data_IF_816420327952
#
_entry.id   IF_816420327952
#
_cell.length_a   1.000
_cell.length_b   1.000
_cell.length_c   1.000
_cell.angle_alpha   90.00
_cell.angle_beta   90.00
_cell.angle_gamma   90.00
#
_symmetry.space_group_name_H-M   'P 1'
#
loop_
_entity.id
_entity.type
_entity.pdbx_description
1 polymer ?
#
# COMPACT_ATOMS: atom_id res chain seq x y z
N UNK A 1 -7.87 15.73 9.73
CA UNK A 1 -7.52 14.66 10.10
C UNK A 1 -8.51 13.98 9.30
N UNK A 2 -8.43 13.00 8.27
CA UNK A 2 -9.19 11.70 7.76
C UNK A 2 -8.66 10.31 8.84
N UNK A 3 -9.87 9.51 8.60
CA UNK A 3 -9.42 8.12 8.93
C UNK A 3 -9.62 7.00 7.84
N UNK A 4 -8.54 6.34 7.55
CA UNK A 4 -8.49 5.41 6.49
C UNK A 4 -8.18 4.11 6.98
N UNK A 5 -9.18 3.02 6.52
CA UNK A 5 -8.94 1.66 6.63
C UNK A 5 -8.51 1.01 5.34
N UNK A 6 -7.78 0.18 5.68
CA UNK A 6 -7.45 -1.14 4.13
C UNK A 6 -7.58 -2.63 4.86
N UNK A 7 -7.87 -3.16 4.25
CA UNK A 7 -8.45 -4.82 4.47
C UNK A 7 -7.53 -5.83 3.38
N UNK A 8 -6.33 -6.86 3.45
CA UNK A 8 -5.77 -7.49 3.07
C UNK A 8 -6.61 -8.47 2.29
N UNK A 9 -6.29 -8.86 1.28
CA UNK A 9 -7.67 -9.88 0.44
C UNK A 9 -7.37 -10.97 0.72
N UNK A 10 -6.43 -11.71 0.40
CA UNK A 10 -5.78 -13.21 0.87
C UNK A 10 -5.20 -13.24 2.53
N UNK A 11 -4.89 -12.39 3.00
CA UNK A 11 -4.50 -12.31 4.14
C UNK A 11 -5.13 -11.99 5.47
N UNK A 12 -5.16 -11.86 6.79
CA UNK A 12 -6.42 -11.65 7.68
C UNK A 12 -4.85 -10.19 8.58
N UNK A 13 -4.74 -9.04 7.27
CA UNK A 13 -3.97 -8.30 7.26
C UNK A 13 -4.78 -6.65 7.49
N UNK A 14 -4.99 -6.15 7.97
CA UNK A 14 -5.51 -4.56 8.35
C UNK A 14 -4.58 -3.53 8.23
N UNK A 15 -5.34 -2.25 7.56
CA UNK A 15 -4.20 -1.34 8.39
C UNK A 15 -5.19 -0.19 9.03
N UNK A 16 -5.28 0.82 9.95
CA UNK A 16 -6.51 1.47 10.37
C UNK A 16 -5.08 2.95 10.51
N UNK A 17 -5.26 4.13 9.58
CA UNK A 17 -4.62 5.63 9.67
C UNK A 17 -5.42 6.56 9.84
N UNK A 18 -4.61 7.44 10.99
CA UNK A 18 -5.33 8.27 11.17
C UNK A 18 -4.46 9.36 10.17
N UNK A 19 -4.86 10.60 8.86
CA UNK A 19 -3.80 11.19 8.35
C UNK A 19 -4.47 12.47 8.28
N UNK A 20 -3.47 13.53 8.32
CA UNK A 20 -3.62 15.23 7.80
C UNK A 20 -2.84 15.03 6.92
N UNK A 21 -3.54 16.01 5.97
CA UNK A 21 -2.58 16.49 4.95
C UNK A 21 -2.81 17.63 4.50
N UNK A 22 -1.35 18.38 4.63
CA UNK A 22 -1.26 20.01 4.80
C UNK A 22 -0.38 20.13 3.22
N UNK A 23 -1.38 20.92 2.62
CA UNK A 23 -0.55 21.03 0.95
C UNK A 23 -0.37 19.34 0.66
N UNK A 24 1.08 19.13 0.43
CA UNK A 24 1.75 17.95 -0.17
C UNK A 24 1.95 17.23 0.86
N UNK A 25 2.17 18.05 1.78
CA UNK A 25 2.62 17.29 3.14
C UNK A 25 1.83 16.03 3.78
N UNK A 26 1.92 14.73 4.22
CA UNK A 26 1.03 14.00 4.66
C UNK A 26 1.79 13.80 6.25
N UNK A 27 1.14 13.22 7.25
CA UNK A 27 1.34 13.43 8.90
C UNK A 27 0.43 12.31 9.20
N UNK A 28 0.25 11.52 10.13
CA UNK A 28 -0.22 10.42 10.49
C UNK A 28 0.62 9.10 11.64
N UNK A 29 -0.73 8.98 11.97
CA UNK A 29 -0.74 7.30 12.93
C UNK A 29 -1.40 6.58 12.44
N UNK A 30 -0.79 4.93 12.58
CA UNK A 30 -1.34 4.24 11.99
C UNK A 30 -0.75 2.97 12.97
N UNK A 31 -1.97 1.74 12.79
CA UNK A 31 -2.00 0.32 13.07
C UNK A 31 -1.93 -0.50 12.19
N UNK A 32 -0.92 -1.67 11.47
CA UNK A 32 -0.98 -2.77 10.85
C UNK A 32 -1.50 -3.80 12.05
N UNK A 33 -2.48 -4.32 11.57
CA UNK A 33 -2.78 -5.56 11.74
C UNK A 33 -2.24 -7.04 11.44
N UNK A 34 -1.67 -7.67 11.65
CA UNK A 34 -0.80 -9.18 10.79
C UNK A 34 -1.03 -10.30 11.38
N UNK A 35 -1.78 -11.55 10.92
CA UNK A 35 -1.78 -12.94 11.85
C UNK A 35 -1.12 -13.02 13.11
N UNK A 36 0.33 -12.33 13.00
CA UNK A 36 1.08 -12.63 14.45
C UNK A 36 1.69 -11.52 14.76
N UNK A 37 1.79 -10.17 13.86
CA UNK A 37 1.97 -8.83 14.61
C UNK A 37 1.06 -7.98 14.64
N UNK A 38 0.92 -6.85 15.62
CA UNK A 38 0.26 -5.44 15.66
C UNK A 38 2.11 -4.83 15.99
N UNK A 39 1.47 -3.46 14.72
CA UNK A 39 2.48 -2.98 14.81
C UNK A 39 1.87 -1.38 14.64
N UNK A 40 2.40 -0.66 15.17
CA UNK A 40 2.02 1.19 15.39
C UNK A 40 2.91 2.42 14.48
N UNK A 41 2.59 3.32 13.91
CA UNK A 41 3.70 3.89 13.54
C UNK A 41 3.17 5.49 13.70
N UNK A 42 3.66 6.29 13.51
CA UNK A 42 3.81 7.82 13.71
C UNK A 42 4.35 8.32 12.49
N UNK A 43 3.92 8.97 11.74
CA UNK A 43 4.71 9.56 10.16
C UNK A 43 4.50 11.03 10.09
N UNK A 44 6.06 11.10 10.28
CA UNK A 44 6.38 12.67 9.94
C UNK A 44 6.92 13.04 8.43
N UNK A 45 7.02 13.88 7.98
CA UNK A 45 7.94 14.06 6.72
C UNK A 45 9.54 13.71 7.00
N UNK A 46 9.99 13.65 7.86
CA UNK A 46 11.26 13.49 8.03
C UNK A 46 11.51 12.53 9.24
N UNK A 47 10.82 12.05 9.76
CA UNK A 47 11.24 10.37 10.77
C UNK A 47 9.45 9.94 10.74
N UNK A 48 9.83 8.64 10.10
CA UNK A 48 8.79 7.40 10.85
C UNK A 48 9.67 6.96 11.69
N UNK A 49 7.90 6.79 12.96
CA UNK A 49 8.53 6.10 14.16
C UNK A 49 7.82 4.65 14.32
N UNK A 50 8.25 3.51 14.41
CA UNK A 50 7.56 2.28 14.59
C UNK A 50 7.80 1.53 15.69
N UNK A 51 6.28 0.54 16.22
CA UNK A 51 6.37 0.22 17.51
C UNK A 51 5.95 -1.29 17.06
N UNK A 52 7.10 -2.57 16.97
CA UNK A 52 6.01 -4.12 17.26
C UNK A 52 5.79 -4.01 18.53
N UNK A 53 4.23 -4.11 18.47
CA UNK A 53 3.74 -4.20 19.88
C UNK A 53 4.27 -5.53 20.89
N UNK A 54 5.06 -5.00 22.18
CA UNK A 54 5.52 -5.77 22.84
C UNK A 54 6.23 -6.09 23.01
N UNK A 55 7.29 -5.74 21.47
CA UNK A 55 8.82 -6.59 20.65
C UNK A 55 9.68 -4.98 20.68
N UNK A 56 9.87 -4.09 20.11
CA UNK A 56 10.52 -3.32 19.67
C UNK A 56 10.17 -2.05 19.42
N UNK A 57 10.92 -0.98 19.25
CA UNK A 57 10.89 0.73 18.38
C UNK A 57 11.86 0.75 17.43
N UNK A 58 11.61 1.12 17.20
CA UNK A 58 12.56 1.61 15.92
C UNK A 58 12.36 3.21 15.31
N UNK A 59 12.59 3.86 15.18
CA UNK A 59 13.04 5.31 15.05
C UNK A 59 14.15 5.36 13.43
N UNK A 60 13.19 5.75 12.31
CA UNK A 60 13.45 5.50 10.58
C UNK A 60 13.63 7.40 9.97
N UNK A 61 15.05 7.64 10.68
CA UNK A 61 15.10 9.25 9.94
C UNK A 61 14.64 8.97 7.98
N UNK A 62 14.47 9.84 7.22
CA UNK A 62 14.45 9.87 6.11
C UNK A 62 15.75 9.91 5.30
N UNK A 63 16.58 10.52 5.90
CA UNK A 63 18.14 11.11 5.40
C UNK A 63 18.46 11.20 3.90
N UNK A 64 17.18 12.36 3.51
CA UNK A 64 17.73 12.34 2.25
C UNK A 64 17.37 11.87 1.19
N UNK A 65 16.13 10.57 1.38
CA UNK A 65 15.74 9.81 0.54
C UNK A 65 14.45 10.26 -0.33
N UNK A 66 13.74 10.08 -0.95
CA UNK A 66 12.39 10.40 -1.75
C UNK A 66 11.44 10.49 -0.52
N UNK A 67 11.15 9.31 -0.24
CA UNK A 67 10.04 9.35 1.20
C UNK A 67 9.77 7.42 1.85
N UNK A 68 9.35 7.31 2.84
CA UNK A 68 9.00 6.41 3.26
C UNK A 68 8.78 5.35 2.83
N UNK A 69 8.62 3.80 2.74
CA UNK A 69 7.87 3.29 2.75
C UNK A 69 7.97 1.81 3.35
N UNK A 70 6.52 1.85 3.62
CA UNK A 70 5.98 0.75 5.31
C UNK A 70 5.78 -0.77 4.06
N UNK A 71 6.41 -1.66 4.73
CA UNK A 71 6.19 -3.00 4.49
C UNK A 71 4.47 -3.61 4.97
N UNK A 72 3.51 -3.69 3.95
CA UNK A 72 2.17 -4.05 3.85
C UNK A 72 1.16 -3.14 4.12
N UNK A 73 1.52 -1.95 4.00
CA UNK A 73 1.16 -0.23 4.12
C UNK A 73 0.57 0.12 2.83
N UNK A 74 -0.44 -0.11 1.94
CA UNK A 74 -1.04 1.01 0.89
C UNK A 74 -0.84 2.29 1.56
N UNK A 75 -1.15 3.22 2.49
CA UNK A 75 -1.04 4.48 2.99
C UNK A 75 0.76 4.99 2.13
N UNK A 76 1.25 4.24 2.06
CA UNK A 76 2.54 5.28 1.87
C UNK A 76 2.74 5.01 0.23
N UNK A 77 1.94 4.52 -0.24
CA UNK A 77 2.22 4.63 -1.70
C UNK A 77 1.58 6.18 -2.56
N UNK A 78 0.75 6.82 -1.43
CA UNK A 78 -0.17 8.55 -1.59
C UNK A 78 1.21 9.33 -1.30
N UNK A 79 2.27 8.86 -0.97
CA UNK A 79 3.26 10.04 -0.73
C UNK A 79 3.80 10.46 -1.91
N UNK A 80 4.65 9.57 -2.80
CA UNK A 80 4.82 10.50 -4.06
C UNK A 80 3.89 11.04 -4.93
N UNK A 81 2.55 10.43 -4.79
CA UNK A 81 1.17 10.81 -5.41
C UNK A 81 0.51 11.72 -5.37
N UNK A 82 0.85 12.13 -4.27
CA UNK A 82 0.48 13.24 -3.48
C UNK A 82 1.36 14.91 -3.35
N UNK A 83 2.26 14.60 -3.05
CA UNK A 83 3.82 15.42 -3.46
C UNK A 83 3.97 15.86 -4.92
N UNK A 84 4.00 14.74 -5.85
CA UNK A 84 4.53 15.01 -7.19
C UNK A 84 3.04 14.83 -8.47
N UNK A 85 1.66 14.93 -7.82
CA UNK A 85 0.29 14.91 -8.38
C UNK A 85 0.42 13.72 -9.29
N UNK A 86 0.79 12.86 -9.03
CA UNK A 86 0.89 11.67 -10.11
C UNK A 86 -0.55 10.88 -10.89
N UNK A 87 -1.64 11.55 -10.09
CA UNK A 87 -2.78 11.71 -10.92
C UNK A 87 -3.43 12.62 -12.11
N UNK A 88 -2.15 14.35 -12.03
CA UNK A 88 -2.68 14.39 -13.13
C UNK A 88 -1.51 13.17 -14.21
N UNK A 89 -2.39 13.96 -15.83
CA UNK A 89 -1.73 13.24 -17.21
C UNK A 89 0.01 13.99 -16.90
N UNK A 90 0.78 13.24 -16.85
CA UNK A 90 2.29 12.60 -16.64
C UNK A 90 2.89 12.05 -17.12
N UNK A 91 4.29 12.30 -17.34
CA UNK A 91 5.17 11.53 -17.15
C UNK A 91 6.08 10.48 -15.99
N UNK A 92 6.05 9.39 -16.26
CA UNK A 92 6.48 8.43 -15.33
C UNK A 92 7.76 8.78 -14.56
N UNK A 93 7.93 8.54 -13.22
CA UNK A 93 8.70 9.28 -12.13
C UNK A 93 9.32 8.14 -11.34
N UNK A 94 10.49 8.15 -10.95
CA UNK A 94 11.61 6.86 -10.11
C UNK A 94 12.08 7.79 -8.92
N UNK A 95 11.98 7.00 -8.19
CA UNK A 95 12.04 7.54 -6.47
C UNK A 95 13.27 6.23 -6.07
N UNK A 96 14.05 6.90 -5.00
CA UNK A 96 14.34 5.80 -3.77
C UNK A 96 13.66 6.20 -2.73
N UNK A 97 13.21 5.33 -2.10
CA UNK A 97 12.11 4.94 -0.72
C UNK A 97 13.31 4.42 0.09
N UNK A 98 12.99 5.27 1.49
CA UNK A 98 13.70 4.44 2.57
C UNK A 98 12.52 3.00 3.32
N UNK A 99 12.29 1.76 2.69
CA UNK A 99 11.65 1.30 2.77
C UNK A 99 11.94 0.29 4.18
N UNK A 100 10.78 -0.17 4.74
CA UNK A 100 11.10 -0.87 6.07
C UNK A 100 10.41 -1.76 5.81
N UNK A 101 10.76 -3.43 6.37
CA UNK A 101 9.93 -4.42 6.13
C UNK A 101 9.36 -4.93 7.19
N UNK A 102 7.97 -5.62 6.98
CA UNK A 102 7.23 -6.14 8.02
C UNK A 102 6.75 -7.37 8.22
N UNK A 103 6.97 -7.94 9.28
CA UNK A 103 7.57 -7.60 10.40
C UNK A 103 8.88 -7.18 10.86
N UNK A 104 9.84 -7.32 9.77
CA UNK A 104 11.60 -8.10 10.96
C UNK A 104 12.00 -6.28 10.87
N UNK A 105 10.97 -5.27 10.32
CA UNK A 105 11.92 -3.75 10.73
C UNK A 105 13.17 -3.87 10.30
N UNK A 106 13.76 -4.25 9.00
CA UNK A 106 14.60 -4.13 8.31
C UNK A 106 14.57 -2.76 7.81
N UNK A 107 15.59 -2.04 7.68
CA UNK A 107 15.35 -0.85 6.76
C UNK A 107 16.62 -1.40 5.15
N UNK A 108 16.16 0.05 4.65
CA UNK A 108 16.79 -0.29 3.16
C UNK A 108 16.61 0.58 2.43
N UNK A 109 17.22 1.09 0.94
CA UNK A 109 17.17 1.68 -0.16
C UNK A 109 16.46 0.73 -0.97
N UNK A 110 15.08 1.28 -1.76
CA UNK A 110 14.05 1.02 -2.49
C UNK A 110 14.17 1.66 -4.20
N UNK A 111 14.93 1.08 -4.77
CA UNK A 111 14.33 2.21 -6.53
C UNK A 111 13.07 1.39 -6.22
N UNK A 112 12.48 2.53 -6.85
CA UNK A 112 10.85 2.52 -7.09
C UNK A 112 10.41 3.01 -8.31
N UNK A 113 9.37 3.21 -9.49
CA UNK A 113 9.18 3.90 -10.71
C UNK A 113 7.26 3.52 -10.22
N UNK A 114 6.88 4.79 -10.16
CA UNK A 114 5.69 5.56 -10.48
C UNK A 114 5.37 5.61 -11.88
N UNK A 115 4.46 5.50 -12.81
CA UNK A 115 3.98 5.29 -14.26
C UNK A 115 2.33 5.84 -14.37
N UNK A 116 1.74 7.35 -14.24
CA UNK A 116 0.45 7.35 -14.40
C UNK A 116 0.01 7.00 -15.27
N UNK A 117 -1.02 6.12 -15.69
CA UNK A 117 -2.10 5.78 -16.18
C UNK A 117 -2.74 6.08 -17.13
N UNK A 118 -3.75 6.47 -15.85
CA UNK A 118 -5.10 7.50 -16.17
C UNK A 118 -5.16 8.83 -14.81
N UNK A 119 -6.30 9.32 -13.99
CA UNK A 119 -6.87 10.15 -13.13
C UNK A 119 -6.86 9.73 -11.87
N UNK A 120 -6.96 7.82 -12.14
CA UNK A 120 -6.88 7.41 -10.83
C UNK A 120 -5.72 5.97 -10.63
N UNK A 121 -5.05 5.58 -11.32
CA UNK A 121 -4.24 4.40 -11.49
C UNK A 121 -2.63 5.03 -12.14
N UNK A 122 -2.18 4.53 -10.71
CA UNK A 122 -0.41 4.29 -11.15
C UNK A 122 -0.26 3.03 -11.21
N UNK A 123 1.00 2.47 -12.68
CA UNK A 123 1.26 1.60 -12.54
C UNK A 123 2.87 1.85 -12.00
N UNK A 124 2.92 0.84 -10.68
CA UNK A 124 3.67 1.13 -9.86
C UNK A 124 5.18 -0.70 -9.94
N UNK A 125 6.22 -0.11 -10.11
CA UNK A 125 7.35 -1.15 -10.31
C UNK A 125 8.78 -0.99 -9.21
N UNK A 126 9.03 -2.18 -8.77
CA UNK A 126 10.14 -2.46 -8.10
C UNK A 126 10.79 -3.93 -8.26
N UNK A 127 12.20 -3.70 -8.74
CA UNK A 127 12.66 -5.24 -9.55
C UNK A 127 11.78 -5.75 -10.56
N UNK A 128 11.42 -6.82 -10.12
CA UNK A 128 10.51 -7.42 -11.13
C UNK A 128 9.17 -7.38 -10.91
N UNK A 129 9.02 -6.82 -9.69
CA UNK A 129 7.52 -6.49 -9.26
C UNK A 129 6.79 -5.37 -9.93
N UNK A 130 5.40 -5.69 -10.42
CA UNK A 130 4.69 -4.64 -11.19
C UNK A 130 3.36 -4.85 -10.83
N UNK A 131 2.74 -3.66 -10.26
CA UNK A 131 1.47 -3.33 -9.94
C UNK A 131 0.77 -2.17 -10.63
N UNK A 132 -0.57 -2.57 -10.58
CA UNK A 132 -1.42 -1.25 -10.93
C UNK A 132 -2.00 -0.86 -9.96
N UNK A 133 -1.89 0.24 -8.89
CA UNK A 133 -2.11 0.79 -7.88
C UNK A 133 -3.89 1.88 -8.33
N UNK A 134 -4.34 1.71 -7.70
CA UNK A 134 -6.27 2.19 -8.18
C UNK A 134 -6.00 3.31 -6.76
N UNK A 135 -6.81 4.51 -7.06
CA UNK A 135 -6.67 5.73 -6.27
C UNK A 135 -8.21 6.30 -5.86
N UNK A 136 -8.94 6.03 -4.71
CA UNK A 136 -10.57 6.40 -5.10
C UNK A 136 -10.72 8.28 -5.24
N UNK A 137 -11.36 8.04 -6.28
CA UNK A 137 -11.66 10.38 -6.11
C UNK A 137 -12.42 10.09 -5.01
N UNK A 138 -13.32 9.89 -3.82
CA UNK A 138 -13.89 10.73 -2.76
C UNK A 138 -14.36 9.42 -2.07
N UNK A 139 -14.13 9.53 -0.34
CA UNK A 139 -14.94 8.51 -0.03
C UNK A 139 -16.06 8.83 0.98
N UNK A 140 -17.09 7.84 0.33
CA UNK A 140 -18.33 8.09 0.76
C UNK A 140 -19.25 6.88 1.26
N UNK A 141 -19.82 6.53 2.56
CA UNK A 141 -20.58 5.76 2.85
C UNK A 141 -21.64 5.03 2.61
N UNK A 142 -21.50 3.83 2.20
CA UNK A 142 -23.06 3.15 2.26
C UNK A 142 -22.55 1.65 2.24
N UNK A 143 -22.86 0.95 3.06
CA UNK A 143 -23.15 -0.85 3.23
C UNK A 143 -22.03 -1.62 3.21
N UNK A 144 -22.32 -2.73 4.76
CA UNK A 144 -21.77 -3.93 4.83
C UNK A 144 -22.39 -5.12 3.74
N UNK A 145 -21.06 -5.38 2.54
CA UNK A 145 -21.14 -6.69 2.34
C UNK A 145 -20.26 -7.56 2.14
N UNK A 146 -20.38 -8.93 3.09
CA UNK A 146 -19.84 -10.19 2.59
C UNK A 146 -19.99 -10.87 1.41
N UNK A 147 -18.98 -11.60 1.17
CA UNK A 147 -18.99 -12.52 0.29
C UNK A 147 -18.85 -13.80 0.64
N UNK A 148 -19.41 -14.79 0.00
CA UNK A 148 -19.34 -16.06 0.40
C UNK A 148 -18.30 -17.31 0.06
N UNK A 149 -18.24 -17.76 0.61
CA UNK A 149 -17.02 -19.30 0.81
C UNK A 149 -18.26 -20.77 0.21
N UNK A 150 -17.55 -20.97 -0.73
CA UNK A 150 -17.96 -22.00 -1.90
C UNK A 150 -18.21 -22.81 -2.98
N UNK A 151 -17.68 -22.97 -4.17
CA UNK A 151 -17.97 -23.66 -5.37
C UNK A 151 -19.46 -24.32 -5.72
N UNK A 152 -19.61 -25.22 -6.44
CA UNK A 152 -19.43 -24.61 -8.27
C UNK A 152 -21.11 -24.21 -8.85
N UNK A 153 -21.24 -23.77 -9.99
CA UNK A 153 -21.99 -23.96 -10.88
C UNK A 153 -22.39 -22.87 -11.77
N UNK A 154 -22.59 -22.77 -13.00
CA UNK A 154 -23.13 -21.84 -13.93
C UNK A 154 -22.76 -20.27 -13.26
N UNK A 155 -22.68 -19.49 -14.69
CA UNK A 155 -22.94 -19.36 -16.10
C UNK A 155 -21.24 -18.56 -16.77
N UNK A 156 -20.86 -19.44 -17.88
CA UNK A 156 -20.11 -18.56 -18.94
C UNK A 156 -20.43 -17.68 -19.22
N UNK A 157 -20.11 -16.53 -19.73
CA UNK A 157 -20.08 -15.88 -20.84
C UNK A 157 -17.92 -15.91 -21.51
N UNK A 158 -17.69 -16.53 -22.60
CA UNK A 158 -16.19 -16.43 -22.67
C UNK A 158 -16.29 -15.82 -24.24
N UNK A 159 -15.42 -14.90 -24.06
CA UNK A 159 -14.55 -14.52 -25.29
C UNK A 159 -13.23 -14.04 -25.23
N UNK A 160 -12.22 -15.31 -24.57
CA UNK A 160 -10.86 -15.86 -25.20
C UNK A 160 -9.84 -14.78 -25.39
N UNK A 161 -9.09 -14.35 -24.63
CA UNK A 161 -7.66 -14.55 -25.20
C UNK A 161 -7.16 -15.30 -23.91
N UNK A 162 -6.61 -16.51 -24.34
CA UNK A 162 -6.03 -17.42 -23.30
C UNK A 162 -4.52 -16.95 -23.02
N UNK A 163 -4.13 -17.21 -21.58
CA UNK A 163 -3.05 -17.11 -21.59
C UNK A 163 -3.30 -17.83 -19.55
N UNK A 164 -3.39 -18.81 -18.97
CA UNK A 164 -2.91 -19.55 -17.80
C UNK A 164 -3.49 -18.68 -16.66
N UNK A 165 -3.80 -19.65 -15.58
CA UNK A 165 -4.17 -18.89 -14.35
C UNK A 165 -3.05 -18.97 -13.83
N UNK A 166 -2.39 -17.64 -13.19
CA UNK A 166 -1.44 -17.51 -12.91
C UNK A 166 -1.54 -17.35 -11.17
N UNK A 167 -1.15 -19.19 -11.22
CA UNK A 167 -0.75 -19.56 -9.76
C UNK A 167 0.14 -18.84 -8.85
N UNK A 168 -0.50 -18.64 -7.58
CA UNK A 168 0.71 -18.03 -6.85
C UNK A 168 2.39 -18.17 -7.42
N UNK A 169 2.66 -16.63 -7.30
CA UNK A 169 4.11 -17.34 -8.13
C UNK A 169 5.00 -16.86 -6.63
N UNK A 170 5.90 -17.30 -5.63
CA UNK A 170 6.85 -17.23 -4.83
C UNK A 170 7.71 -16.54 -5.21
N UNK A 171 8.30 -15.01 -4.78
CA UNK A 171 9.13 -14.26 -5.09
C UNK A 171 10.57 -15.38 -5.28
N UNK A 172 11.24 -15.54 -6.11
CA UNK A 172 13.23 -15.68 -6.14
C UNK A 172 13.65 -14.47 -6.07
N UNK A 173 13.99 -13.89 -5.29
CA UNK A 173 15.22 -12.39 -5.12
C UNK A 173 14.49 -11.98 -3.99
N UNK A 174 15.40 -10.84 -3.00
CA UNK A 174 15.86 -10.02 -1.87
C UNK A 174 14.26 -9.51 -2.19
N UNK A 175 12.72 -9.87 -1.34
CA UNK A 175 12.28 -9.43 -0.55
C UNK A 175 11.10 -8.20 -0.71
N UNK A 176 10.80 -8.63 -2.41
CA UNK A 176 9.38 -7.56 -2.77
C UNK A 176 8.02 -8.09 -2.60
N UNK A 177 7.70 -7.60 -0.95
CA UNK A 177 6.21 -8.14 -0.35
C UNK A 177 5.33 -7.91 -1.27
N UNK A 178 4.39 -8.74 -1.85
CA UNK A 178 3.22 -8.31 -2.50
C UNK A 178 2.58 -7.13 -1.38
N UNK A 179 1.96 -5.85 -2.07
CA UNK A 179 1.77 -4.71 -1.25
C UNK A 179 0.10 -5.42 -1.07
N UNK A 180 -0.83 -4.94 0.02
CA UNK A 180 -2.24 -5.54 -0.61
C UNK A 180 -2.80 -4.81 -1.77
N UNK A 181 -3.93 -5.10 -2.01
CA UNK A 181 -4.70 -4.44 -2.80
C UNK A 181 -5.71 -3.50 -2.33
N UNK A 182 -5.56 -2.15 -2.72
CA UNK A 182 -6.55 -1.04 -1.82
C UNK A 182 -8.42 -1.39 -1.92
N UNK A 183 -8.69 -2.00 -0.91
CA UNK A 183 -9.89 -2.16 -0.43
C UNK A 183 -10.66 -1.00 0.94
N UNK A 184 -11.33 -0.40 0.12
CA UNK A 184 -12.13 0.86 0.73
C UNK A 184 -11.88 1.33 1.95
N UNK A 185 -11.67 2.70 1.78
CA UNK A 185 -11.84 3.55 3.09
C UNK A 185 -13.08 3.80 3.52
N UNK A 186 -13.04 3.10 5.33
CA UNK A 186 -13.96 3.10 5.99
C UNK A 186 -13.78 5.15 6.23
N UNK A 187 -15.22 5.58 6.53
CA UNK A 187 -15.44 6.58 7.41
C UNK A 187 -16.85 6.86 8.39
N UNK A 188 -17.08 7.58 9.46
CA UNK A 188 -17.83 7.01 10.57
C UNK A 188 -19.16 7.29 10.46
#
# INVERSE_FOLDING_TARGET
MRTMLWQGLDLPLMELARVEVEGVELRGTGTQLGVKYELRYELDPTLLRLELVGERRLEVPLDGLDFFDLGNSPLFNSLPVLRDRLLEVGEARDYVMRWVSVPELEVHESPQRYEPLDERVVRFSSGDFVADVEFARTVSWSGTRSWPSGSPDAAVTDRSVESSPSRWLRPRGPRCYPKPRVVRNLSP
#
